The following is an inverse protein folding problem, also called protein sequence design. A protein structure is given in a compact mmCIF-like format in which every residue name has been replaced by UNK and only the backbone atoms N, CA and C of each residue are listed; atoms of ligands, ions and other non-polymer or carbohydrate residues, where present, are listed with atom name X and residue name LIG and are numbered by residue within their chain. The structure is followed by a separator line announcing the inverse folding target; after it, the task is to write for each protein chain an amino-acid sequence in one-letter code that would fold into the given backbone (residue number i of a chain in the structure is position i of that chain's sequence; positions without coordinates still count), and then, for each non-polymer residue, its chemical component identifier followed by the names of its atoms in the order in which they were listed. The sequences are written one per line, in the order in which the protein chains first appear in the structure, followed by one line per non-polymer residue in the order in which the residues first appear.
data_IF_738633329608
#
_entry.id   IF_738633329608
#
_cell.length_a   1.000
_cell.length_b   1.000
_cell.length_c   1.000
_cell.angle_alpha   90.00
_cell.angle_beta   90.00
_cell.angle_gamma   90.00
#
_symmetry.space_group_name_H-M   'P 1'
#
loop_
_entity.id
_entity.type
_entity.pdbx_description
1 polymer ?
#
# COMPACT_ATOMS: atom_id res chain seq x y z
N UNK A 1 -42.45 1.57 32.53
CA UNK A 1 -42.19 2.83 32.46
C UNK A 1 -41.72 2.90 30.95
N UNK A 2 -42.50 2.83 29.19
CA UNK A 2 -41.91 3.66 28.57
C UNK A 2 -41.73 5.50 28.64
N UNK A 3 -40.79 6.10 29.09
CA UNK A 3 -40.13 7.32 29.50
C UNK A 3 -40.17 8.42 27.89
N UNK A 4 -39.61 7.32 26.82
CA UNK A 4 -39.68 8.47 25.21
C UNK A 4 -39.59 6.97 24.15
N UNK A 5 -40.24 7.59 23.39
CA UNK A 5 -39.61 6.75 21.90
C UNK A 5 -39.48 7.80 20.76
N UNK A 6 -37.97 7.77 20.50
CA UNK A 6 -37.60 8.62 19.21
C UNK A 6 -37.20 7.92 17.95
N UNK A 7 -38.47 8.33 17.07
CA UNK A 7 -37.70 7.77 15.82
C UNK A 7 -36.80 8.42 14.98
N UNK A 8 -35.92 7.96 14.61
CA UNK A 8 -35.26 8.39 13.31
C UNK A 8 -35.64 8.75 12.00
N UNK A 9 -35.84 10.50 11.85
CA UNK A 9 -36.17 11.03 11.14
C UNK A 9 -34.60 11.08 9.92
N UNK A 10 -34.82 10.78 8.96
CA UNK A 10 -33.95 11.10 7.43
C UNK A 10 -34.68 12.27 7.40
N UNK A 11 -33.73 13.34 7.14
CA UNK A 11 -34.60 14.20 6.27
C UNK A 11 -33.94 13.91 4.80
N UNK A 12 -34.69 14.70 4.15
CA UNK A 12 -34.93 14.45 2.32
C UNK A 12 -33.59 14.92 1.90
N UNK A 13 -33.09 14.73 0.50
CA UNK A 13 -31.74 14.73 -0.30
C UNK A 13 -32.88 16.46 -1.22
N UNK A 14 -32.28 17.52 -0.52
CA UNK A 14 -32.76 18.66 -1.04
C UNK A 14 -31.80 19.66 -0.88
N UNK A 15 -32.36 21.33 -1.17
CA UNK A 15 -31.26 22.07 -0.98
C UNK A 15 -31.17 22.35 0.25
N UNK A 16 -31.88 22.10 1.06
CA UNK A 16 -32.11 22.24 2.75
C UNK A 16 -30.65 21.33 3.60
N UNK A 17 -30.55 19.90 2.92
CA UNK A 17 -29.45 19.28 3.02
C UNK A 17 -28.36 19.38 2.15
N UNK A 18 -27.85 19.94 1.51
CA UNK A 18 -26.92 20.92 0.39
C UNK A 18 -26.14 21.89 1.55
N UNK A 19 -27.31 22.74 1.79
CA UNK A 19 -26.93 24.05 2.95
C UNK A 19 -26.27 23.59 4.26
N UNK A 20 -27.06 22.73 4.63
CA UNK A 20 -26.40 22.01 5.83
C UNK A 20 -24.99 21.17 5.94
N UNK A 21 -24.43 20.74 4.60
CA UNK A 21 -23.36 20.38 4.80
C UNK A 21 -22.22 21.23 3.71
N UNK A 22 -22.41 22.68 3.49
CA UNK A 22 -21.94 23.59 3.05
C UNK A 22 -21.80 24.12 1.50
N UNK A 23 -23.15 23.38 1.09
CA UNK A 23 -23.30 23.83 -0.61
C UNK A 23 -24.30 24.76 -0.48
N UNK A 24 -24.11 25.35 -1.87
CA UNK A 24 -25.86 26.17 -2.49
C UNK A 24 -26.71 25.63 -2.75
N UNK A 25 -26.87 24.41 -3.11
CA UNK A 25 -27.88 23.73 -3.36
C UNK A 25 -27.37 22.34 -3.83
N UNK A 26 -28.72 21.82 -4.22
CA UNK A 26 -28.15 19.75 -4.04
C UNK A 26 -27.55 19.64 -5.49
N UNK A 27 -27.52 20.00 -6.32
CA UNK A 27 -26.70 20.34 -8.19
C UNK A 27 -25.38 20.38 -7.46
N UNK A 28 -24.66 21.40 -6.98
CA UNK A 28 -23.51 21.72 -6.68
C UNK A 28 -22.85 20.39 -6.01
N UNK A 29 -23.61 20.19 -4.53
CA UNK A 29 -23.70 19.22 -3.83
C UNK A 29 -23.29 17.73 -4.71
N UNK A 30 -24.30 17.23 -5.69
CA UNK A 30 -23.66 16.40 -6.54
C UNK A 30 -22.63 15.98 -7.25
N UNK A 31 -22.10 17.58 -8.19
CA UNK A 31 -21.23 17.65 -9.04
C UNK A 31 -19.76 17.64 -8.12
N UNK A 32 -20.12 18.17 -6.86
CA UNK A 32 -18.91 17.79 -6.21
C UNK A 32 -18.37 16.33 -5.21
N UNK A 33 -19.60 16.05 -4.94
CA UNK A 33 -19.54 14.29 -4.86
C UNK A 33 -19.14 13.42 -5.83
N UNK A 34 -19.22 13.65 -6.82
CA UNK A 34 -19.28 13.44 -8.41
C UNK A 34 -17.79 13.55 -8.78
N UNK A 35 -17.11 14.76 -8.39
CA UNK A 35 -15.78 14.89 -8.61
C UNK A 35 -14.45 14.24 -7.96
N UNK A 36 -15.42 14.39 -6.53
CA UNK A 36 -14.29 13.45 -5.51
C UNK A 36 -14.69 12.07 -5.70
N UNK A 37 -15.44 11.59 -5.93
CA UNK A 37 -15.67 10.00 -6.54
C UNK A 37 -14.77 9.82 -8.23
N UNK A 38 -14.28 10.58 -9.11
CA UNK A 38 -13.92 10.65 -9.88
C UNK A 38 -12.39 10.90 -9.79
N UNK A 39 -12.13 11.64 -8.64
CA UNK A 39 -10.61 11.52 -8.13
C UNK A 39 -10.36 10.64 -7.31
N UNK A 40 -11.34 10.21 -6.93
CA UNK A 40 -10.60 8.62 -5.51
C UNK A 40 -10.55 7.47 -6.75
N UNK A 41 -11.79 7.69 -8.12
CA UNK A 41 -10.88 6.39 -8.58
C UNK A 41 -9.80 6.48 -9.27
N UNK A 42 -9.26 7.86 -10.02
CA UNK A 42 -8.49 8.21 -10.64
C UNK A 42 -7.64 7.45 -9.69
N UNK A 43 -7.20 8.29 -8.38
CA UNK A 43 -6.15 8.05 -7.75
C UNK A 43 -6.16 6.42 -7.43
N UNK A 44 -6.85 5.87 -7.28
CA UNK A 44 -6.93 3.98 -6.94
C UNK A 44 -6.56 3.04 -8.38
N UNK A 45 -7.15 3.42 -9.33
CA UNK A 45 -6.33 3.26 -11.25
C UNK A 45 -4.76 3.48 -11.27
N UNK A 46 -4.11 4.46 -10.33
CA UNK A 46 -2.73 5.03 -10.70
C UNK A 46 -2.52 4.04 -9.75
N UNK A 47 -2.93 4.03 -8.25
CA UNK A 47 -2.08 2.87 -7.61
C UNK A 47 -1.95 1.60 -8.06
N UNK A 48 -3.39 1.18 -8.73
CA UNK A 48 -3.45 -0.17 -9.13
C UNK A 48 -2.13 -0.71 -10.04
N UNK A 49 -2.29 0.67 -10.98
CA UNK A 49 -1.04 0.46 -12.37
C UNK A 49 0.01 0.52 -12.02
N UNK A 50 0.70 1.39 -10.87
CA UNK A 50 2.02 1.15 -10.29
C UNK A 50 2.55 0.01 -9.45
N UNK A 51 1.49 -0.74 -8.96
CA UNK A 51 1.44 -1.77 -8.13
C UNK A 51 1.89 -3.30 -9.33
N UNK A 52 1.11 -3.08 -10.48
CA UNK A 52 0.78 -4.03 -11.44
C UNK A 52 2.12 -3.85 -12.25
N UNK A 53 2.74 -2.59 -12.56
CA UNK A 53 3.94 -2.34 -13.11
C UNK A 53 5.33 -3.14 -12.73
N UNK A 54 5.46 -2.77 -10.67
CA UNK A 54 6.19 -3.04 -9.93
C UNK A 54 6.28 -5.09 -9.87
N UNK A 55 4.97 -5.43 -9.78
CA UNK A 55 4.91 -6.85 -9.86
C UNK A 55 5.47 -7.69 -11.13
N UNK A 56 5.02 -6.49 -12.41
CA UNK A 56 5.63 -7.53 -13.37
C UNK A 56 7.45 -7.83 -13.42
N UNK A 57 7.88 -6.45 -13.17
CA UNK A 57 9.50 -6.17 -12.94
C UNK A 57 9.57 -7.02 -12.20
N UNK A 58 9.39 -7.56 -10.72
CA UNK A 58 9.53 -8.03 -9.87
C UNK A 58 9.52 -9.53 -10.38
N UNK A 59 8.43 -9.66 -10.95
CA UNK A 59 8.26 -11.31 -11.38
C UNK A 59 9.13 -11.87 -12.26
N UNK A 60 9.26 -11.18 -13.64
CA UNK A 60 10.26 -10.85 -14.30
C UNK A 60 11.95 -10.83 -13.44
N UNK A 61 12.79 -10.17 -12.86
CA UNK A 61 13.87 -10.76 -11.86
C UNK A 61 14.43 -11.86 -11.65
N UNK A 62 15.62 -12.24 -11.97
CA UNK A 62 15.78 -13.30 -10.95
C UNK A 62 16.80 -12.81 -10.20
N UNK A 63 16.65 -13.09 -9.00
CA UNK A 63 17.45 -12.84 -7.55
C UNK A 63 17.59 -13.65 -6.83
N UNK A 64 18.33 -13.85 -6.37
CA UNK A 64 19.08 -14.54 -4.72
C UNK A 64 18.48 -13.21 -3.91
N UNK A 65 17.76 -13.73 -2.55
CA UNK A 65 17.12 -13.71 -1.48
C UNK A 65 17.97 -13.63 -0.18
N UNK A 66 19.21 -12.78 0.29
CA UNK A 66 19.49 -13.03 1.35
C UNK A 66 18.70 -13.52 2.10
N UNK A 67 18.93 -14.47 3.22
CA UNK A 67 17.89 -14.64 4.40
C UNK A 67 18.39 -14.22 5.28
N UNK A 68 19.36 -13.69 5.67
CA UNK A 68 19.21 -12.29 6.87
C UNK A 68 19.01 -10.53 6.56
N UNK A 69 18.71 -10.79 5.44
CA UNK A 69 17.49 -9.83 4.99
C UNK A 69 16.31 -10.24 5.17
N UNK A 70 15.81 -11.18 4.79
CA UNK A 70 14.27 -11.54 5.18
C UNK A 70 14.17 -11.40 6.70
N UNK A 71 15.25 -12.22 7.74
CA UNK A 71 15.71 -11.94 8.94
C UNK A 71 15.00 -10.36 9.81
N UNK A 72 16.01 -9.78 8.83
CA UNK A 72 15.97 -8.44 9.48
C UNK A 72 14.67 -7.79 9.35
N UNK A 73 14.14 -8.08 8.13
CA UNK A 73 12.47 -6.80 7.20
C UNK A 73 11.48 -8.19 8.57
N UNK A 74 11.43 -9.25 8.99
CA UNK A 74 10.48 -9.90 9.69
C UNK A 74 10.49 -9.58 10.79
N UNK A 75 11.42 -8.98 11.72
CA UNK A 75 11.63 -8.51 13.05
C UNK A 75 11.37 -7.44 13.04
N UNK A 76 11.01 -6.38 12.07
CA UNK A 76 10.70 -5.49 11.53
C UNK A 76 9.43 -5.44 11.45
N UNK A 77 8.62 -5.81 10.85
CA UNK A 77 7.19 -6.19 10.83
C UNK A 77 6.44 -7.02 12.68
N UNK A 78 6.99 -7.86 12.87
CA UNK A 78 6.79 -8.46 14.12
C UNK A 78 7.05 -7.28 14.98
N UNK A 79 7.88 -6.42 15.55
CA UNK A 79 7.87 -5.44 16.14
C UNK A 79 6.83 -4.00 16.06
N UNK A 80 6.74 -4.01 14.65
CA UNK A 80 4.86 -3.19 14.36
C UNK A 80 4.18 -3.92 14.66
N UNK A 81 3.73 -5.01 14.78
CA UNK A 81 2.58 -5.51 15.51
C UNK A 81 2.68 -5.76 16.53
N UNK A 82 3.94 -5.86 17.72
CA UNK A 82 3.96 -5.67 19.13
C UNK A 82 3.31 -4.24 19.55
N UNK A 83 4.20 -3.49 19.02
CA UNK A 83 3.36 -2.34 19.13
C UNK A 83 2.42 -1.84 19.03
N UNK A 84 1.61 -1.86 17.93
CA UNK A 84 0.04 -2.19 17.81
C UNK A 84 -0.67 -3.10 19.20
N UNK A 85 0.12 -3.96 19.26
CA UNK A 85 -0.41 -4.64 20.24
C UNK A 85 -0.78 -4.28 21.73
N UNK A 86 0.43 -3.49 21.83
CA UNK A 86 0.77 -2.85 22.94
C UNK A 86 -0.03 -1.61 23.37
N UNK A 87 -0.03 -0.95 22.03
CA UNK A 87 -1.16 0.74 21.60
C UNK A 87 -2.22 0.15 21.97
N UNK A 88 -2.79 -1.00 21.73
CA UNK A 88 -4.34 -1.31 22.10
C UNK A 88 -4.42 -2.29 23.26
N UNK A 89 -3.42 -2.00 24.88
CA UNK A 89 -3.63 -2.07 25.58
C UNK A 89 -3.22 -3.79 25.80
N UNK A 90 -3.08 -4.48 25.06
CA UNK A 90 -2.56 -6.22 25.09
C UNK A 90 -1.72 -6.25 25.65
N UNK A 91 -1.28 -7.86 26.22
CA UNK A 91 -0.18 -7.81 26.55
C UNK A 91 0.82 -8.81 25.59
N UNK A 92 1.69 -8.37 25.06
CA UNK A 92 2.54 -9.35 23.83
C UNK A 92 2.81 -10.38 24.49
N UNK A 93 3.03 -11.01 25.60
CA UNK A 93 3.18 -12.61 26.31
C UNK A 93 2.28 -12.81 26.20
N UNK A 94 0.86 -12.41 26.74
CA UNK A 94 -0.29 -13.33 26.11
C UNK A 94 -0.79 -13.51 25.07
N UNK A 95 -0.49 -12.23 24.18
CA UNK A 95 -0.97 -12.67 21.93
C UNK A 95 0.43 -13.47 21.44
N UNK A 96 1.38 -13.20 22.52
CA UNK A 96 2.12 -14.58 21.56
C UNK A 96 1.75 -15.94 21.38
N UNK A 97 1.15 -16.13 22.36
CA UNK A 97 1.03 -17.43 22.57
C UNK A 97 -0.50 -17.91 22.16
N UNK A 98 -0.91 -16.89 21.20
CA UNK A 98 -2.46 -17.18 20.59
C UNK A 98 -1.95 -17.97 19.23
N UNK A 99 -2.96 -18.65 18.70
CA UNK A 99 -2.96 -19.26 17.25
C UNK A 99 -2.81 -18.10 16.39
N UNK A 100 -3.55 -17.04 16.65
CA UNK A 100 -3.98 -16.21 15.52
C UNK A 100 -2.14 -15.20 15.44
N UNK A 101 -1.22 -15.59 15.93
CA UNK A 101 0.17 -15.12 15.98
C UNK A 101 0.62 -16.22 14.70
N UNK A 102 0.41 -17.26 15.77
CA UNK A 102 1.37 -18.63 14.96
C UNK A 102 0.76 -18.55 13.48
N UNK A 103 -0.59 -18.45 12.90
CA UNK A 103 -0.95 -17.92 11.56
C UNK A 103 -0.43 -17.16 10.81
N UNK A 104 -0.39 -16.10 11.39
CA UNK A 104 0.45 -14.60 11.18
C UNK A 104 1.84 -14.57 10.93
N UNK A 105 2.35 -16.01 11.58
CA UNK A 105 4.16 -15.46 11.52
C UNK A 105 4.23 -15.82 10.09
N UNK A 106 3.77 -17.97 9.58
CA UNK A 106 3.94 -17.80 8.25
C UNK A 106 3.89 -16.47 7.27
N UNK A 107 2.56 -15.80 7.24
CA UNK A 107 2.14 -15.14 6.31
C UNK A 107 3.50 -13.79 6.29
N UNK A 108 3.88 -13.05 7.32
CA UNK A 108 4.50 -12.17 8.07
C UNK A 108 6.46 -12.49 6.93
N UNK A 109 6.31 -13.97 7.06
CA UNK A 109 7.50 -14.19 6.76
C UNK A 109 7.77 -14.24 5.27
N UNK A 110 6.43 -14.53 4.86
CA UNK A 110 6.49 -14.37 3.33
C UNK A 110 6.49 -12.87 2.90
N UNK A 111 5.95 -12.30 3.63
CA UNK A 111 5.68 -10.38 3.00
C UNK A 111 7.56 -9.86 3.23
N UNK A 112 7.59 -10.33 4.35
CA UNK A 112 9.11 -10.04 4.29
C UNK A 112 9.83 -10.31 3.14
N UNK A 113 9.99 -11.79 2.98
CA UNK A 113 10.28 -12.19 1.37
C UNK A 113 9.99 -11.42 0.17
N UNK A 114 9.15 -11.08 0.13
CA UNK A 114 8.48 -10.34 -0.40
C UNK A 114 9.14 -8.99 -1.29
N UNK A 115 8.97 -8.25 0.48
CA UNK A 115 9.37 -7.00 0.54
C UNK A 115 10.91 -6.59 0.47
N UNK A 116 11.76 -7.59 0.81
CA UNK A 116 13.27 -7.45 0.45
C UNK A 116 13.38 -8.06 -0.84
N UNK A 117 12.45 -8.67 -1.74
CA UNK A 117 12.84 -8.94 -3.33
C UNK A 117 12.12 -7.90 -3.81
N UNK A 118 10.97 -7.04 -3.47
CA UNK A 118 10.66 -5.96 -3.98
C UNK A 118 11.97 -4.43 -3.71
N UNK A 119 12.21 -4.44 -2.80
CA UNK A 119 13.44 -3.62 -2.60
C UNK A 119 15.08 -3.73 -3.38
N UNK A 120 15.43 -5.07 -3.71
CA UNK A 120 16.30 -5.34 -4.38
C UNK A 120 16.44 -5.55 -5.80
N UNK A 121 14.76 -5.08 -6.02
CA UNK A 121 14.88 -4.85 -7.59
C UNK A 121 14.71 -4.04 -7.82
N UNK A 122 14.01 -3.07 -7.33
CA UNK A 122 13.84 -1.33 -7.12
C UNK A 122 15.26 -1.37 -6.89
N UNK A 123 15.88 -1.55 -6.20
CA UNK A 123 17.38 -0.88 -6.11
C UNK A 123 18.31 -1.33 -7.05
N UNK A 124 18.24 -2.19 -7.82
CA UNK A 124 19.02 -2.59 -9.35
C UNK A 124 18.63 -2.04 -10.24
N UNK A 125 17.14 -1.58 -10.46
CA UNK A 125 16.65 -0.40 -11.45
C UNK A 125 17.21 1.13 -11.20
N UNK A 126 17.04 1.78 -9.91
CA UNK A 126 17.82 2.87 -9.59
C UNK A 126 18.93 3.36 -9.75
N UNK A 127 20.16 2.20 -9.55
CA UNK A 127 21.56 1.64 -10.55
C UNK A 127 21.82 2.15 -11.46
N UNK A 128 21.15 0.89 -12.29
CA UNK A 128 21.21 0.96 -14.02
C UNK A 128 20.34 2.29 -14.66
N UNK A 129 19.59 3.19 -14.23
CA UNK A 129 18.80 4.15 -14.69
C UNK A 129 19.36 5.20 -14.33
N UNK A 130 20.26 4.80 -13.33
CA UNK A 130 21.50 6.26 -12.39
C UNK A 130 19.89 7.10 -11.86
N UNK A 131 19.09 6.86 -11.33
CA UNK A 131 17.96 7.58 -10.49
C UNK A 131 18.74 7.77 -9.49
N UNK A 132 18.36 9.22 -9.50
CA UNK A 132 18.74 10.07 -8.27
C UNK A 132 17.65 11.31 -7.38
N UNK A 133 17.57 11.49 -6.65
CA UNK A 133 16.91 12.54 -5.72
C UNK A 133 17.60 14.03 -5.17
N UNK A 134 16.94 14.85 -5.92
CA UNK A 134 17.80 16.19 -5.37
C UNK A 134 17.19 16.80 -4.19
N UNK A 135 17.86 17.60 -3.39
CA UNK A 135 17.69 18.26 -2.49
C UNK A 135 16.22 18.86 -2.40
N UNK A 136 15.72 19.53 -3.46
CA UNK A 136 14.88 20.25 -4.15
C UNK A 136 13.63 19.35 -4.18
N UNK A 137 13.47 18.08 -4.66
CA UNK A 137 12.21 17.17 -4.66
C UNK A 137 12.64 16.73 -2.94
N UNK A 138 13.28 16.51 -2.16
CA UNK A 138 13.50 15.87 -0.96
C UNK A 138 12.83 17.32 -0.22
N UNK A 139 13.06 18.65 -0.24
CA UNK A 139 12.60 19.75 0.46
C UNK A 139 10.61 19.32 0.13
N UNK A 140 10.83 19.37 -1.27
CA UNK A 140 9.34 19.40 -1.62
C UNK A 140 8.61 18.82 -0.95
N UNK A 141 8.91 17.08 -1.04
CA UNK A 141 8.04 16.39 -0.48
C UNK A 141 8.13 16.56 1.23
N UNK A 142 8.88 16.87 1.69
CA UNK A 142 9.09 17.24 3.03
C UNK A 142 8.23 18.34 3.44
N UNK A 143 7.71 19.63 2.81
CA UNK A 143 6.99 20.37 2.60
C UNK A 143 5.32 19.64 2.72
N UNK A 144 4.95 18.87 1.59
CA UNK A 144 3.66 18.30 1.55
C UNK A 144 3.33 17.10 2.11
N UNK A 145 4.71 16.35 2.89
CA UNK A 145 4.48 15.70 4.46
C UNK A 145 3.93 16.19 5.18
N UNK A 146 4.18 17.70 5.63
CA UNK A 146 4.13 18.68 6.78
C UNK A 146 2.65 19.08 6.85
N UNK A 147 2.42 19.82 5.17
CA UNK A 147 0.92 20.20 5.16
C UNK A 147 -0.01 18.85 5.21
N UNK A 148 0.20 17.84 5.02
CA UNK A 148 -0.83 16.40 4.69
C UNK A 148 -0.80 16.60 6.50
N UNK A 149 -0.40 16.46 7.08
CA UNK A 149 0.08 15.52 8.49
C UNK A 149 -0.43 16.92 9.40
N UNK A 150 -0.72 18.26 9.04
CA UNK A 150 -0.72 18.88 10.22
C UNK A 150 0.03 19.86 10.76
N UNK A 151 1.53 19.31 10.35
CA UNK A 151 2.72 19.76 11.10
C UNK A 151 3.12 20.88 11.21
N UNK A 152 3.04 21.68 12.59
CA UNK A 152 3.52 23.45 12.67
C UNK A 152 4.70 23.13 11.88
N UNK A 153 4.77 24.55 11.79
CA UNK A 153 6.46 25.36 11.15
C UNK A 153 7.67 25.15 12.10
N UNK A 154 7.08 25.55 13.37
CA UNK A 154 8.16 25.48 14.82
C UNK A 154 8.82 23.67 14.60
N UNK A 155 7.82 22.73 14.25
CA UNK A 155 8.86 21.22 14.03
C UNK A 155 9.62 21.69 13.27
N UNK A 156 9.34 21.89 12.14
CA UNK A 156 10.19 21.93 10.74
C UNK A 156 11.55 21.60 11.20
N UNK A 157 11.97 22.46 11.66
CA UNK A 157 13.61 22.39 11.84
C UNK A 157 13.69 21.01 12.64
N UNK A 158 13.30 20.32 14.08
CA UNK A 158 13.57 19.45 14.48
C UNK A 158 13.50 17.92 13.47
N UNK A 159 12.33 18.31 12.67
CA UNK A 159 12.19 16.75 11.82
C UNK A 159 13.02 16.69 10.76
N UNK A 160 13.68 18.33 10.38
CA UNK A 160 14.58 18.11 9.30
C UNK A 160 16.12 17.77 9.88
N UNK A 161 16.65 17.90 10.98
CA UNK A 161 17.74 17.12 11.97
C UNK A 161 17.81 16.17 12.18
N UNK A 162 16.26 15.30 11.99
CA UNK A 162 16.03 13.75 12.30
C UNK A 162 17.12 12.88 10.95
N UNK A 163 18.10 12.49 11.32
CA UNK A 163 18.39 12.18 10.27
C UNK A 163 17.97 10.28 9.92
N UNK A 164 17.10 10.16 10.51
CA UNK A 164 16.71 8.70 10.46
C UNK A 164 15.04 9.19 9.66
N UNK A 165 14.42 10.14 9.87
CA UNK A 165 13.16 10.79 9.19
C UNK A 165 13.60 11.33 7.69
N UNK A 166 14.57 12.11 7.71
CA UNK A 166 15.37 12.17 6.48
C UNK A 166 15.71 11.16 5.33
N UNK A 167 16.00 10.26 5.81
CA UNK A 167 16.51 9.02 5.32
C UNK A 167 15.45 8.03 4.80
N UNK A 168 14.52 8.07 5.79
CA UNK A 168 12.94 7.38 5.38
C UNK A 168 12.76 7.87 4.67
N UNK A 169 12.28 9.30 4.16
CA UNK A 169 11.23 10.05 3.38
C UNK A 169 12.42 10.42 1.65
N UNK A 170 13.73 10.01 1.55
CA UNK A 170 14.70 9.55 0.69
C UNK A 170 14.37 8.63 0.16
N UNK A 171 14.25 7.93 0.95
CA UNK A 171 14.13 6.36 0.59
C UNK A 171 12.27 6.25 -0.27
N UNK A 172 11.36 6.70 -0.12
CA UNK A 172 10.40 6.99 -0.30
C UNK A 172 10.01 8.26 -1.59
N UNK A 173 10.59 9.07 -1.76
CA UNK A 173 10.75 9.81 -2.34
C UNK A 173 11.87 8.97 -3.67
N UNK A 174 12.43 8.49 -3.47
CA UNK A 174 13.54 7.54 -4.62
C UNK A 174 12.65 6.40 -5.02
N UNK A 175 11.93 5.77 -4.28
CA UNK A 175 11.16 4.29 -4.29
C UNK A 175 9.90 5.19 -5.74
N UNK A 176 9.06 6.18 -4.77
CA UNK A 176 8.31 7.00 -6.01
C UNK A 176 8.76 6.99 -7.11
N UNK A 177 9.61 7.85 -7.52
CA UNK A 177 10.65 8.47 -8.64
C UNK A 177 10.54 6.51 -9.78
N UNK A 178 10.82 5.69 -9.08
CA UNK A 178 11.51 4.30 -9.85
C UNK A 178 10.04 4.15 -10.09
N UNK A 179 9.31 3.95 -9.22
CA UNK A 179 7.93 3.28 -9.65
C UNK A 179 7.33 4.10 -11.09
N UNK A 180 7.36 6.05 -11.33
CA UNK A 180 6.88 6.78 -11.98
C UNK A 180 7.87 6.54 -12.95
N UNK A 181 8.66 6.71 -13.04
CA UNK A 181 10.14 5.46 -14.10
C UNK A 181 9.45 4.55 -14.64
N UNK A 182 9.07 3.24 -14.12
CA UNK A 182 8.66 2.33 -14.44
C UNK A 182 7.75 1.78 -15.18
N UNK A 183 6.47 3.03 -14.84
CA UNK A 183 5.01 3.03 -15.20
C UNK A 183 5.34 4.25 -16.40
N UNK A 184 6.20 5.41 -16.55
CA UNK A 184 6.45 5.95 -18.05
C UNK A 184 6.93 5.02 -18.94
N UNK A 185 7.58 3.66 -18.86
CA UNK A 185 8.29 2.96 -19.73
C UNK A 185 7.21 1.74 -20.19
N UNK A 186 6.20 1.61 -19.38
CA UNK A 186 4.82 0.14 -19.29
C UNK A 186 4.02 0.64 -20.48
N UNK A 187 3.76 -0.08 -21.35
CA UNK A 187 2.30 -0.03 -22.21
C UNK A 187 1.55 -0.80 -20.99
N UNK A 188 0.43 0.50 -20.27
CA UNK A 188 -0.48 -0.06 -19.50
C UNK A 188 -1.91 0.39 -20.50
N UNK A 189 -2.78 -1.00 -20.52
CA UNK A 189 -3.94 -0.81 -21.17
C UNK A 189 -5.02 -1.21 -19.96
N UNK A 190 -5.43 -0.18 -19.81
CA UNK A 190 -7.07 -0.03 -19.10
C UNK A 190 -8.29 -0.78 -19.83
N UNK A 191 -8.81 -1.64 -18.81
CA UNK A 191 -10.05 -2.59 -19.16
C UNK A 191 -10.95 -2.48 -18.34
N UNK A 192 -12.34 -2.02 -18.90
CA UNK A 192 -13.43 -1.95 -18.14
C UNK A 192 -13.47 -2.79 -16.72
N UNK A 193 -13.87 -2.79 -15.50
CA UNK A 193 -14.07 -4.39 -14.41
C UNK A 193 -15.63 -4.47 -14.94
N UNK A 194 -15.74 -5.62 -16.03
CA UNK A 194 -16.51 -6.62 -16.04
C UNK A 194 -16.72 -7.18 -15.05
N UNK A 195 -18.08 -8.35 -14.70
CA UNK A 195 -18.18 -9.46 -13.44
C UNK A 195 -17.57 -10.79 -14.59
N UNK A 196 -17.31 -10.71 -15.59
CA UNK A 196 -16.52 -11.49 -16.72
C UNK A 196 -14.59 -11.64 -16.46
N UNK A 197 -14.38 -10.13 -16.07
CA UNK A 197 -12.92 -9.84 -16.18
C UNK A 197 -12.24 -10.26 -14.71
N UNK A 198 -13.16 -9.72 -13.99
CA UNK A 198 -12.74 -10.36 -12.18
C UNK A 198 -12.35 -11.73 -12.02
N UNK A 199 -13.67 -12.68 -12.86
CA UNK A 199 -13.52 -13.88 -12.83
C UNK A 199 -11.83 -14.46 -13.13
N UNK A 200 -11.64 -13.65 -14.53
CA UNK A 200 -10.39 -13.85 -15.28
C UNK A 200 -9.04 -13.56 -13.77
N UNK A 201 -8.74 -12.49 -13.26
CA UNK A 201 -8.08 -12.40 -12.49
C UNK A 201 -8.00 -13.48 -11.23
N UNK A 202 -9.13 -14.01 -10.82
CA UNK A 202 -8.87 -14.82 -9.89
C UNK A 202 -8.42 -16.16 -10.39
N UNK A 203 -8.58 -16.56 -11.65
CA UNK A 203 -8.57 -17.59 -12.49
C UNK A 203 -6.86 -17.77 -12.59
N UNK A 204 -6.00 -16.60 -13.00
CA UNK A 204 -4.79 -16.31 -13.40
C UNK A 204 -4.15 -16.35 -11.73
N UNK A 205 -4.33 -16.21 -10.49
CA UNK A 205 -4.06 -16.84 -9.02
C UNK A 205 -3.94 -18.08 -8.98
N UNK A 206 -5.12 -18.70 -9.72
CA UNK A 206 -5.85 -20.21 -9.49
C UNK A 206 -4.58 -21.02 -10.31
N UNK A 207 -4.29 -20.40 -11.52
CA UNK A 207 -3.62 -21.59 -12.72
C UNK A 207 -1.96 -21.09 -11.91
N UNK A 208 -1.87 -20.14 -11.43
CA UNK A 208 -0.34 -19.58 -11.02
C UNK A 208 -0.12 -21.49 -10.19
N UNK A 209 -0.99 -21.01 -8.87
CA UNK A 209 -0.60 -22.32 -8.03
C UNK A 209 -0.66 -23.83 -8.46
N UNK A 210 -1.38 -24.17 -9.31
CA UNK A 210 -2.10 -25.52 -9.99
C UNK A 210 -0.74 -25.43 -11.02
N UNK A 211 -0.08 -24.69 -11.59
CA UNK A 211 1.46 -25.19 -12.09
C UNK A 211 2.68 -25.32 -11.58
N UNK A 212 2.30 -24.59 -10.21
CA UNK A 212 3.59 -24.89 -9.12
C UNK A 212 3.42 -26.28 -8.82
N UNK A 213 2.07 -26.87 -8.15
CA UNK A 213 1.87 -27.74 -8.03
C UNK A 213 2.00 -29.35 -8.58
N UNK A 214 2.24 -28.85 -10.41
CA UNK A 214 2.42 -29.97 -11.39
C UNK A 214 3.95 -29.79 -11.45
N UNK A 215 4.60 -28.95 -11.25
CA UNK A 215 6.21 -28.79 -11.35
C UNK A 215 6.49 -29.43 -10.37
N UNK A 216 6.21 -29.50 -9.06
CA UNK A 216 6.71 -29.94 -8.14
C UNK A 216 6.53 -31.93 -8.18
N UNK A 217 5.47 -32.00 -8.78
CA UNK A 217 5.34 -33.64 -8.47
C UNK A 217 5.74 -34.14 -10.19
N UNK A 218 6.61 -33.10 -10.85
CA UNK A 218 7.64 -34.02 -12.04
C UNK A 218 8.79 -34.12 -11.38
N UNK A 219 9.26 -33.03 -10.85
CA UNK A 219 10.66 -33.13 -10.22
C UNK A 219 10.69 -34.36 -9.29
N UNK A 220 9.64 -34.83 -8.21
CA UNK A 220 9.29 -35.91 -7.17
C UNK A 220 9.44 -37.36 -7.92
N UNK A 221 8.82 -37.38 -9.21
CA UNK A 221 8.79 -38.38 -10.24
C UNK A 221 10.23 -38.54 -11.16
N UNK A 222 10.59 -37.65 -11.28
CA UNK A 222 12.51 -37.96 -11.80
C UNK A 222 13.58 -38.17 -10.98
N UNK A 223 13.21 -38.01 -9.80
CA UNK A 223 13.84 -38.29 -8.84
C UNK A 223 13.84 -39.47 -7.84
N UNK A 224 12.67 -40.75 -8.69
CA UNK A 224 12.62 -42.02 -8.04
C UNK A 224 12.79 -42.70 -8.82
#
# INVERSE_FOLDING_TARGET
NLKEIRAKVIPSIDDELAKAVGHENLDQLKEDIKKQMEEEVEAENQSRVQKAVVDAVVKSAQVEIPETMVEREYKLLMQQIRSFVEQNGQSWDEYEKTEELKALDKTKHTEASQRVLHSLVLGAVVRAEKIDVSQDEIASNFLEFAQRNYIPQDKFKEMAQNEYFMRQLMEEVLTGKVVDFLVSKADVKYVEETPENTQGLENVEAHAEKTKEKASKKEAVAKS
#
